data_IF_654445439466
#
_entry.id   IF_654445439466
#
_cell.length_a   1.000
_cell.length_b   1.000
_cell.length_c   1.000
_cell.angle_alpha   90.00
_cell.angle_beta   90.00
_cell.angle_gamma   90.00
#
_symmetry.space_group_name_H-M   'P 1'
#
loop_
_entity.id
_entity.type
_entity.pdbx_description
1 polymer ?
#
# COMPACT_ATOMS: atom_id res chain seq x y z
N UNK A 1 -15.41 -30.30 -15.32
CA UNK A 1 -15.96 -29.91 -13.96
C UNK A 1 -14.77 -29.43 -13.18
N UNK A 2 -15.12 -27.91 -13.00
CA UNK A 2 -13.56 -27.38 -11.87
C UNK A 2 -14.13 -27.69 -10.62
N UNK A 3 -13.22 -28.08 -9.72
CA UNK A 3 -13.76 -28.86 -8.19
C UNK A 3 -13.54 -27.57 -7.73
N UNK A 4 -13.76 -26.42 -6.92
CA UNK A 4 -13.89 -25.07 -6.35
C UNK A 4 -13.17 -25.50 -5.18
N UNK A 5 -12.25 -25.19 -4.79
CA UNK A 5 -11.71 -25.53 -3.34
C UNK A 5 -12.43 -25.02 -2.38
N UNK A 6 -12.78 -26.15 -1.44
CA UNK A 6 -13.34 -25.87 -0.16
C UNK A 6 -12.97 -24.37 0.44
N UNK A 7 -13.97 -23.38 0.80
CA UNK A 7 -13.29 -22.35 1.45
C UNK A 7 -12.89 -22.54 2.92
N UNK A 8 -11.30 -22.22 2.85
CA UNK A 8 -10.22 -22.90 3.93
C UNK A 8 -10.94 -22.71 5.57
N UNK A 9 -11.29 -22.92 6.29
CA UNK A 9 -11.67 -22.80 7.67
C UNK A 9 -11.19 -21.50 8.10
N UNK A 10 -12.51 -20.57 8.51
CA UNK A 10 -11.91 -19.03 8.79
C UNK A 10 -11.69 -19.04 10.48
N UNK A 11 -10.31 -18.96 10.50
CA UNK A 11 -10.10 -18.54 11.93
C UNK A 11 -10.77 -17.93 12.99
N UNK A 12 -10.92 -18.51 14.35
CA UNK A 12 -12.01 -17.60 15.18
C UNK A 12 -11.11 -16.25 15.20
N UNK A 13 -12.40 -15.41 14.03
CA UNK A 13 -11.35 -13.90 14.29
C UNK A 13 -12.49 -13.06 15.64
N UNK A 14 -11.39 -12.52 16.10
CA UNK A 14 -12.07 -11.69 17.08
C UNK A 14 -12.12 -9.97 16.71
N UNK A 15 -13.82 -9.98 17.05
CA UNK A 15 -13.75 -8.58 16.20
C UNK A 15 -13.20 -7.48 16.49
N UNK A 16 -12.80 -6.53 16.01
CA UNK A 16 -12.22 -5.37 15.98
C UNK A 16 -13.51 -4.41 16.95
N UNK A 17 -13.24 -3.15 18.00
CA UNK A 17 -13.91 -2.08 18.14
C UNK A 17 -14.29 -0.96 17.02
N UNK A 18 -14.97 -0.29 16.98
CA UNK A 18 -15.11 0.66 16.23
C UNK A 18 -14.81 1.50 15.45
N UNK A 19 -13.80 2.17 16.31
CA UNK A 19 -12.93 3.30 15.77
C UNK A 19 -11.52 2.07 14.98
N UNK A 20 -11.30 1.07 15.58
CA UNK A 20 -10.26 0.27 14.76
C UNK A 20 -10.77 0.11 13.22
N UNK A 21 -11.70 -0.27 13.45
CA UNK A 21 -12.63 -1.14 12.13
C UNK A 21 -12.78 0.24 11.07
N UNK A 22 -13.16 1.54 12.01
CA UNK A 22 -13.17 2.50 10.90
C UNK A 22 -12.07 2.89 10.27
N UNK A 23 -11.02 3.02 11.36
CA UNK A 23 -9.80 3.40 10.71
C UNK A 23 -8.88 1.96 9.35
N UNK A 24 -9.52 1.04 9.55
CA UNK A 24 -9.16 0.17 8.79
C UNK A 24 -10.06 0.53 7.59
N UNK A 25 -11.35 0.68 7.17
CA UNK A 25 -11.99 1.24 6.29
C UNK A 25 -11.83 2.07 5.74
N UNK A 26 -11.02 3.21 6.14
CA UNK A 26 -10.50 4.88 5.86
C UNK A 26 -8.86 4.45 5.24
N UNK A 27 -8.47 3.42 5.82
CA UNK A 27 -6.85 3.05 4.64
C UNK A 27 -7.16 2.79 3.33
N UNK A 28 -7.80 1.45 3.37
CA UNK A 28 -8.34 0.74 2.50
C UNK A 28 -9.20 1.73 1.69
N UNK A 29 -9.79 2.95 1.67
CA UNK A 29 -10.82 3.55 0.65
C UNK A 29 -9.53 4.49 0.03
N UNK A 30 -8.56 4.86 1.23
CA UNK A 30 -7.43 5.41 0.79
C UNK A 30 -6.13 4.63 -0.33
N UNK A 31 -6.33 3.54 -0.18
CA UNK A 31 -5.13 3.18 -0.86
C UNK A 31 -6.29 2.54 -2.08
N UNK A 32 -7.42 2.30 -2.11
CA UNK A 32 -8.38 1.96 -3.52
C UNK A 32 -8.42 3.27 -4.93
N UNK A 33 -8.38 4.68 -3.39
CA UNK A 33 -8.52 5.82 -4.57
C UNK A 33 -7.04 6.78 -5.07
N UNK A 34 -6.11 5.50 -4.85
CA UNK A 34 -4.55 5.64 -5.22
C UNK A 34 -4.36 4.26 -6.35
N UNK A 35 -5.37 4.00 -6.56
CA UNK A 35 -5.53 2.07 -7.95
C UNK A 35 -5.12 3.27 -9.40
N UNK A 36 -6.14 4.57 -10.02
CA UNK A 36 -6.27 5.03 -10.97
C UNK A 36 -4.86 5.72 -11.03
N UNK A 37 -4.12 6.26 -10.17
CA UNK A 37 -3.23 6.73 -10.43
C UNK A 37 -1.47 6.06 -10.66
N UNK A 38 -1.80 4.67 -9.58
CA UNK A 38 -1.03 3.57 -10.29
C UNK A 38 -1.18 3.03 -11.68
N UNK A 39 -2.18 2.77 -11.92
CA UNK A 39 -2.80 2.43 -13.47
C UNK A 39 -2.31 3.51 -14.79
N UNK A 40 -2.90 4.47 -14.34
CA UNK A 40 -2.26 5.64 -14.89
C UNK A 40 -0.61 5.79 -15.51
N UNK A 41 0.00 5.83 -14.27
CA UNK A 41 1.86 5.79 -14.53
C UNK A 41 2.13 4.15 -15.22
N UNK A 42 1.62 3.45 -14.83
CA UNK A 42 1.73 1.89 -15.36
C UNK A 42 1.51 2.56 -16.91
N UNK A 43 0.34 2.56 -17.48
CA UNK A 43 -0.22 2.96 -18.56
C UNK A 43 0.89 4.09 -19.73
N UNK A 44 1.23 4.53 -18.83
CA UNK A 44 2.23 5.70 -19.52
C UNK A 44 3.70 4.95 -19.63
N UNK A 45 4.26 4.59 -18.52
CA UNK A 45 5.55 3.90 -19.17
C UNK A 45 5.62 2.71 -20.13
N UNK A 46 4.25 1.90 -20.41
CA UNK A 46 3.82 1.01 -21.26
C UNK A 46 4.06 2.02 -22.67
N UNK A 47 3.19 3.33 -22.86
CA UNK A 47 2.96 3.72 -23.77
C UNK A 47 4.59 5.09 -24.09
N UNK A 48 4.96 4.97 -23.10
CA UNK A 48 6.37 5.89 -23.28
C UNK A 48 7.62 5.77 -23.11
N UNK A 49 7.92 4.19 -21.85
CA UNK A 49 9.40 3.87 -21.71
C UNK A 49 9.62 4.65 -20.89
N UNK A 50 10.32 4.45 -19.32
CA UNK A 50 10.89 4.85 -18.49
C UNK A 50 11.09 6.01 -18.59
N UNK A 51 10.91 7.17 -17.37
CA UNK A 51 11.86 7.99 -17.26
C UNK A 51 12.89 8.01 -17.43
N UNK A 52 13.53 8.73 -17.61
CA UNK A 52 14.99 9.57 -18.03
C UNK A 52 15.56 8.91 -16.75
N UNK A 53 17.04 8.63 -16.07
CA UNK A 53 17.28 7.71 -14.82
C UNK A 53 17.67 9.49 -14.07
N UNK A 54 18.90 10.24 -14.83
CA UNK A 54 18.51 11.71 -14.12
C UNK A 54 17.07 12.77 -13.71
N UNK A 55 15.91 11.97 -13.84
CA UNK A 55 14.89 12.45 -13.76
C UNK A 55 14.36 11.77 -11.74
N UNK A 56 15.10 10.84 -11.28
CA UNK A 56 15.18 9.76 -10.75
C UNK A 56 15.53 10.04 -9.34
N UNK A 57 15.43 10.01 -8.50
CA UNK A 57 16.18 9.85 -7.07
C UNK A 57 17.09 8.57 -6.86
N UNK A 58 18.14 8.99 -6.42
CA UNK A 58 18.63 7.58 -5.76
C UNK A 58 17.93 6.53 -4.99
N UNK A 59 17.62 5.51 -5.35
CA UNK A 59 17.26 4.48 -4.25
C UNK A 59 17.98 4.98 -2.76
N UNK A 60 19.00 4.51 -2.60
CA UNK A 60 19.93 5.19 -1.29
C UNK A 60 19.33 6.44 -0.74
N UNK A 61 19.24 7.23 -1.43
CA UNK A 61 18.42 8.86 -0.80
C UNK A 61 17.05 8.84 -0.45
N UNK A 62 16.03 8.26 -1.41
CA UNK A 62 14.75 7.76 -1.34
C UNK A 62 14.24 6.99 -0.40
N UNK A 63 15.75 5.50 -0.24
CA UNK A 63 15.00 4.76 1.25
C UNK A 63 15.37 5.82 2.71
N UNK A 64 16.79 6.26 2.33
CA UNK A 64 17.07 6.69 3.91
C UNK A 64 16.03 8.06 4.17
N UNK A 65 15.52 8.94 3.31
CA UNK A 65 14.85 9.51 3.52
C UNK A 65 13.56 8.74 3.84
N UNK A 66 12.69 7.98 3.56
CA UNK A 66 11.56 6.80 4.04
C UNK A 66 12.41 6.89 5.50
N UNK A 67 13.02 6.03 5.86
CA UNK A 67 13.31 5.41 7.33
C UNK A 67 13.88 6.68 7.86
N UNK A 68 14.24 8.19 7.72
CA UNK A 68 14.15 8.84 8.77
C UNK A 68 12.73 9.64 8.93
N UNK A 69 11.74 9.28 7.92
CA UNK A 69 10.23 9.67 8.40
C UNK A 69 9.80 8.57 9.07
N UNK A 70 9.83 7.37 8.92
CA UNK A 70 9.35 6.23 9.47
C UNK A 70 10.50 6.54 11.28
N UNK A 71 11.33 7.20 11.56
CA UNK A 71 11.38 7.32 12.81
C UNK A 71 11.19 8.01 13.39
N UNK A 72 10.49 9.47 12.73
CA UNK A 72 10.23 10.35 13.51
C UNK A 72 8.69 10.24 13.32
N UNK A 73 7.79 9.40 13.05
CA UNK A 73 6.24 9.21 13.13
C UNK A 73 6.10 8.06 13.54
N UNK A 74 6.76 7.19 14.72
CA UNK A 74 6.86 6.30 15.66
C UNK A 74 6.73 6.89 16.81
N UNK A 75 5.51 6.70 17.13
CA UNK A 75 4.50 7.28 18.58
C UNK A 75 5.22 6.71 19.34
N UNK A 76 5.71 7.47 20.65
CA UNK A 76 6.42 6.82 21.76
C UNK A 76 4.56 5.73 22.60
N UNK A 77 5.30 4.64 22.72
CA UNK A 77 4.65 3.83 23.29
C UNK A 77 4.36 3.88 24.66
N UNK A 78 3.31 3.92 25.24
CA UNK A 78 3.15 4.72 26.90
C UNK A 78 1.99 3.78 27.25
#
# INVERSE_FOLDING_TARGET
MSEQPAPAPVPDRQPLNEHAAASVRAYAAHQRAKVDVLASVLEDIAEHGYPAAESGVLWEDARDAHLERLAGEQPRVA
#
